data_IF_561151755060
#
_entry.id   IF_561151755060
#
_cell.length_a   1.000
_cell.length_b   1.000
_cell.length_c   1.000
_cell.angle_alpha   90.00
_cell.angle_beta   90.00
_cell.angle_gamma   90.00
#
_symmetry.space_group_name_H-M   'P 1'
#
loop_
_entity.id
_entity.type
_entity.pdbx_description
1 polymer ?
#
# COMPACT_ATOMS: atom_id res chain seq x y z
N UNK A 1 36.46 77.42 -6.87
CA UNK A 1 38.06 76.68 -6.75
C UNK A 1 37.89 75.71 -6.38
N UNK A 2 38.23 74.25 -6.76
CA UNK A 2 38.74 72.69 -6.34
C UNK A 2 38.17 71.95 -6.54
N UNK A 3 37.51 71.25 -7.50
CA UNK A 3 37.84 69.97 -7.64
C UNK A 3 37.67 69.08 -6.55
N UNK A 4 37.44 67.27 -7.06
CA UNK A 4 35.92 66.89 -6.66
C UNK A 4 36.85 65.04 -6.00
N UNK A 5 35.89 64.62 -5.38
CA UNK A 5 35.63 62.61 -6.08
C UNK A 5 34.96 62.36 -5.48
N UNK A 6 33.92 60.99 -5.60
CA UNK A 6 33.33 60.28 -5.23
C UNK A 6 33.55 59.51 -3.82
N UNK A 7 32.69 59.09 -3.42
CA UNK A 7 32.55 57.79 -2.98
C UNK A 7 31.50 57.09 -2.39
N UNK A 8 30.87 55.76 -3.07
CA UNK A 8 29.88 55.29 -2.81
C UNK A 8 29.35 54.64 -1.08
N UNK A 9 28.23 54.93 -0.82
CA UNK A 9 27.65 53.52 0.31
C UNK A 9 26.98 52.69 -0.03
N UNK A 10 26.64 51.53 0.29
CA UNK A 10 25.97 50.36 0.19
C UNK A 10 24.97 50.60 1.23
N UNK A 11 24.23 50.03 0.20
CA UNK A 11 22.91 49.42 0.87
C UNK A 11 22.52 47.74 0.58
N UNK A 12 22.83 47.02 1.47
CA UNK A 12 22.69 45.48 1.33
C UNK A 12 21.14 45.03 1.66
N UNK A 13 20.17 44.94 1.30
CA UNK A 13 18.79 44.35 1.49
C UNK A 13 19.11 42.68 2.12
N UNK A 14 18.72 42.46 3.79
CA UNK A 14 18.23 41.31 4.27
C UNK A 14 17.42 40.53 3.72
N UNK A 15 17.43 39.30 3.13
CA UNK A 15 16.26 38.87 2.40
C UNK A 15 15.91 37.61 3.24
N UNK A 16 14.74 37.08 3.87
CA UNK A 16 14.39 36.48 4.64
C UNK A 16 13.95 35.59 4.30
N UNK A 17 14.31 34.27 3.53
CA UNK A 17 13.73 33.37 2.96
C UNK A 17 12.79 32.34 3.87
N UNK A 18 11.94 32.35 3.34
CA UNK A 18 10.32 31.82 4.51
C UNK A 18 10.40 30.13 3.68
N UNK A 19 11.00 29.48 4.47
CA UNK A 19 10.65 27.62 3.86
C UNK A 19 9.91 26.96 4.43
N UNK A 20 8.48 27.21 3.28
CA UNK A 20 7.39 26.87 3.79
C UNK A 20 7.25 25.21 3.73
N UNK A 21 7.27 24.07 4.48
CA UNK A 21 7.04 22.85 4.74
C UNK A 21 5.69 22.64 4.38
N UNK A 22 5.44 21.78 3.48
CA UNK A 22 4.26 21.15 3.16
C UNK A 22 4.09 19.95 3.67
N UNK A 23 3.92 19.64 5.06
CA UNK A 23 3.50 18.18 5.60
C UNK A 23 2.32 17.66 4.88
N UNK A 24 1.96 17.08 3.97
CA UNK A 24 0.84 15.72 3.71
C UNK A 24 0.70 14.87 4.52
N UNK A 25 -0.33 15.63 5.87
CA UNK A 25 -0.79 14.54 6.39
C UNK A 25 -1.88 13.18 5.95
N UNK A 26 -1.75 12.34 5.24
CA UNK A 26 -2.50 11.33 5.06
C UNK A 26 -3.25 10.65 6.31
N UNK A 27 -4.45 10.52 6.43
CA UNK A 27 -4.99 10.46 7.75
C UNK A 27 -5.01 8.80 7.91
N UNK A 28 -4.72 7.97 8.79
CA UNK A 28 -4.74 6.78 9.09
C UNK A 28 -6.21 6.45 8.71
N UNK A 29 -6.38 5.00 7.91
CA UNK A 29 -7.91 4.86 7.74
C UNK A 29 -8.43 4.21 9.00
N UNK A 30 -9.46 5.11 9.35
CA UNK A 30 -10.52 4.58 10.33
C UNK A 30 -10.90 3.64 10.20
N UNK A 31 -11.15 2.50 11.14
CA UNK A 31 -11.51 1.30 11.22
C UNK A 31 -13.55 1.77 11.07
N UNK A 32 -13.78 1.46 10.03
CA UNK A 32 -14.89 1.13 9.91
C UNK A 32 -15.44 -0.38 9.96
N UNK A 33 -15.53 -0.54 11.57
CA UNK A 33 -16.02 -1.72 11.99
C UNK A 33 -15.19 -1.79 13.61
N UNK A 34 -16.12 -1.68 14.04
CA UNK A 34 -15.91 -1.60 16.35
C UNK A 34 -15.72 -2.75 16.47
N UNK A 35 -15.24 -3.77 16.10
CA UNK A 35 -14.44 -5.08 16.56
C UNK A 35 -13.17 -5.63 15.38
N UNK A 36 -13.06 -4.77 13.89
CA UNK A 36 -12.05 -5.37 13.84
C UNK A 36 -10.87 -5.14 14.02
N UNK A 37 -9.52 -6.09 13.82
CA UNK A 37 -8.71 -6.16 14.46
C UNK A 37 -7.60 -5.30 13.76
N UNK A 38 -7.09 -4.39 14.64
CA UNK A 38 -6.06 -3.25 13.95
C UNK A 38 -4.85 -3.75 13.58
N UNK A 39 -4.51 -3.93 12.04
CA UNK A 39 -3.81 -4.51 11.62
C UNK A 39 -2.56 -3.32 11.15
N UNK A 40 -1.70 -3.81 11.56
CA UNK A 40 -0.71 -2.41 11.43
C UNK A 40 0.21 -2.72 9.88
N UNK A 41 0.42 -1.68 9.63
CA UNK A 41 0.95 -1.40 8.15
C UNK A 41 2.19 -1.09 7.87
N UNK A 42 3.13 -1.74 7.11
CA UNK A 42 4.22 -0.77 7.24
C UNK A 42 4.70 -1.07 5.35
N UNK A 43 5.20 -0.27 4.90
CA UNK A 43 6.18 -0.33 3.26
C UNK A 43 7.59 0.22 3.24
N UNK A 44 8.64 -0.46 2.79
CA UNK A 44 9.42 -0.33 2.32
C UNK A 44 9.96 -0.46 0.93
N UNK A 45 10.63 0.01 -0.13
CA UNK A 45 11.30 0.80 -1.20
C UNK A 45 12.89 0.31 -1.52
N UNK A 46 13.55 -0.09 -2.15
CA UNK A 46 15.28 -0.21 -2.38
C UNK A 46 15.69 0.85 -2.09
N UNK A 47 14.57 2.45 -1.92
CA UNK A 47 16.11 3.55 -1.31
C UNK A 47 15.75 3.82 -0.09
N UNK A 48 14.63 3.14 0.38
CA UNK A 48 14.12 3.73 2.45
C UNK A 48 14.48 2.13 2.72
N UNK A 49 15.07 0.93 2.34
CA UNK A 49 15.30 0.09 3.18
C UNK A 49 16.01 -0.50 4.38
N UNK A 50 14.91 -0.55 5.58
CA UNK A 50 16.02 -1.26 6.30
C UNK A 50 15.76 -2.41 7.18
N UNK A 51 16.37 -2.98 7.84
CA UNK A 51 16.21 -4.36 8.35
C UNK A 51 15.19 -4.38 9.45
N UNK A 52 14.46 -5.06 9.39
CA UNK A 52 13.61 -4.82 10.63
C UNK A 52 13.49 -6.33 11.13
N UNK A 53 13.82 -6.54 12.67
CA UNK A 53 13.98 -7.57 13.25
C UNK A 53 13.06 -8.79 12.80
N UNK A 54 11.75 -8.33 12.66
CA UNK A 54 10.48 -9.44 12.58
C UNK A 54 10.23 -10.33 10.75
N UNK A 55 11.28 -9.48 9.98
CA UNK A 55 11.49 -9.60 8.98
C UNK A 55 12.46 -9.65 7.91
N UNK A 56 13.07 -9.71 8.80
CA UNK A 56 14.89 -9.69 8.37
C UNK A 56 15.63 -11.00 7.78
N UNK A 57 14.62 -11.90 7.71
CA UNK A 57 14.93 -12.97 6.95
C UNK A 57 14.44 -13.03 5.57
N UNK A 58 13.10 -12.00 4.95
CA UNK A 58 12.93 -11.75 3.90
C UNK A 58 13.45 -11.04 2.73
N UNK A 59 13.80 -11.27 1.88
CA UNK A 59 14.80 -10.53 0.90
C UNK A 59 14.26 -8.99 0.86
N UNK A 60 15.44 -8.15 0.15
CA UNK A 60 15.21 -6.59 0.57
C UNK A 60 14.52 -5.93 -0.90
N UNK A 61 13.39 -5.01 -1.29
CA UNK A 61 12.72 -5.10 -2.47
C UNK A 61 13.78 -4.70 -3.54
N UNK A 62 14.01 -5.18 -4.57
CA UNK A 62 14.22 -4.57 -5.89
C UNK A 62 14.19 -3.55 -5.99
N UNK A 63 14.66 -2.68 -7.10
CA UNK A 63 14.42 -1.34 -7.39
C UNK A 63 13.26 -1.36 -8.33
N UNK A 64 12.18 -0.57 -7.95
CA UNK A 64 11.10 -0.43 -8.69
C UNK A 64 10.16 -1.30 -8.29
N UNK A 65 10.22 -1.73 -6.80
CA UNK A 65 9.53 -2.83 -6.19
C UNK A 65 9.13 -2.40 -4.64
N UNK A 66 8.30 -2.21 -3.74
CA UNK A 66 8.20 -2.15 -2.54
C UNK A 66 7.30 -3.29 -1.71
N UNK A 67 7.89 -3.36 -0.75
CA UNK A 67 7.78 -4.52 0.44
C UNK A 67 6.77 -3.70 1.16
N UNK A 68 5.69 -4.52 1.32
CA UNK A 68 4.74 -4.50 1.96
C UNK A 68 4.53 -5.42 3.39
N UNK A 69 4.52 -5.05 4.66
CA UNK A 69 3.94 -5.40 5.59
C UNK A 69 3.07 -5.69 6.25
N UNK A 70 2.48 -6.26 6.93
CA UNK A 70 1.21 -6.93 7.40
C UNK A 70 1.18 -7.65 8.92
N UNK A 71 1.33 -6.67 9.37
CA UNK A 71 1.54 -7.18 11.36
C UNK A 71 0.06 -7.71 11.46
N UNK A 72 -0.39 -8.84 12.43
CA UNK A 72 -1.63 -9.51 12.59
C UNK A 72 -1.62 -8.96 13.94
N UNK A 73 -2.00 -8.44 14.59
CA UNK A 73 -2.68 -8.53 16.44
C UNK A 73 -3.05 -9.33 17.09
N UNK A 74 -2.67 -10.20 18.34
CA UNK A 74 -3.07 -11.44 18.41
C UNK A 74 -3.88 -11.78 19.41
N UNK A 75 -4.61 -12.60 18.49
CA UNK A 75 -6.39 -12.70 19.03
C UNK A 75 -6.28 -13.85 19.71
N UNK A 76 -7.38 -14.20 20.63
CA UNK A 76 -8.19 -15.21 21.61
C UNK A 76 -8.38 -16.31 20.45
N UNK A 77 -9.05 -16.67 19.31
CA UNK A 77 -9.88 -17.49 18.58
C UNK A 77 -9.42 -17.41 17.11
N UNK A 78 -7.70 -17.10 16.70
CA UNK A 78 -7.27 -16.40 15.42
C UNK A 78 -8.18 -18.13 14.10
N UNK A 79 -8.41 -18.94 15.02
CA UNK A 79 -8.99 -20.07 13.76
C UNK A 79 -10.34 -19.14 13.59
N UNK A 80 -11.10 -18.53 13.58
CA UNK A 80 -12.53 -17.73 13.53
C UNK A 80 -12.16 -16.86 12.59
N UNK A 81 -10.92 -16.22 12.27
CA UNK A 81 -10.61 -15.39 11.37
C UNK A 81 -9.96 -15.50 10.28
N UNK A 82 -10.13 -15.07 8.94
CA UNK A 82 -9.17 -15.10 8.59
C UNK A 82 -8.71 -13.41 7.43
N UNK A 83 -7.81 -13.28 6.53
CA UNK A 83 -7.51 -12.00 5.98
C UNK A 83 -7.35 -12.37 4.49
N UNK A 84 -8.78 -11.59 4.14
CA UNK A 84 -8.92 -11.42 2.55
C UNK A 84 -7.68 -10.12 2.04
N UNK A 85 -6.88 -10.22 1.01
CA UNK A 85 -5.93 -9.53 0.37
C UNK A 85 -6.74 -9.06 -0.88
N UNK A 86 -5.98 -7.58 -1.30
CA UNK A 86 -6.51 -7.44 -3.08
C UNK A 86 -5.39 -6.65 -3.26
N UNK A 87 -4.65 -6.74 -4.59
CA UNK A 87 -4.02 -6.01 -5.12
C UNK A 87 -4.55 -5.34 -6.06
N UNK A 88 -4.18 -3.92 -6.68
CA UNK A 88 -4.74 -3.24 -7.60
C UNK A 88 -4.29 -1.50 -7.75
N UNK A 89 -4.65 -1.19 -8.26
CA UNK A 89 -4.85 0.50 -8.09
C UNK A 89 -5.92 1.42 -7.93
N UNK A 90 -5.82 2.84 -7.45
CA UNK A 90 -6.75 3.46 -7.26
C UNK A 90 -6.48 4.36 -8.58
N UNK A 91 -7.64 4.06 -9.01
CA UNK A 91 -8.23 4.84 -10.68
C UNK A 91 -9.02 5.75 -10.85
N UNK A 92 -9.15 6.65 -11.89
CA UNK A 92 -10.64 7.65 -12.34
C UNK A 92 -10.94 6.77 -13.60
N UNK A 93 -12.02 6.10 -13.13
CA UNK A 93 -13.25 4.87 -13.98
C UNK A 93 -14.13 5.79 -14.68
N UNK A 94 -14.71 5.67 -15.85
CA UNK A 94 -16.25 5.75 -16.00
C UNK A 94 -17.08 4.48 -15.37
N UNK A 95 -18.40 4.53 -16.22
CA UNK A 95 -19.45 3.33 -15.82
C UNK A 95 -19.05 2.10 -16.06
N UNK A 96 -17.72 1.81 -16.93
CA UNK A 96 -17.49 0.27 -17.26
C UNK A 96 -17.10 0.02 -15.77
N UNK A 97 -16.80 -1.62 -16.34
CA UNK A 97 -16.32 -2.42 -14.98
C UNK A 97 -14.79 -3.10 -16.16
N UNK A 98 -14.20 -2.28 -14.89
CA UNK A 98 -12.25 -2.22 -15.54
C UNK A 98 -11.63 -3.35 -14.09
N UNK A 99 -10.62 -3.85 -14.89
CA UNK A 99 -9.80 -4.98 -14.60
C UNK A 99 -8.54 -4.39 -14.51
N UNK A 100 -7.68 -4.93 -13.89
CA UNK A 100 -6.08 -5.02 -14.20
C UNK A 100 -5.29 -6.26 -14.59
N UNK A 101 -4.60 -6.88 -15.31
CA UNK A 101 -3.86 -7.49 -15.36
C UNK A 101 -2.44 -7.62 -14.39
N UNK A 102 -2.38 -8.59 -14.05
CA UNK A 102 -1.11 -9.19 -12.92
C UNK A 102 -1.17 -10.57 -12.54
N UNK A 103 0.09 -10.96 -11.96
CA UNK A 103 -0.32 -12.52 -11.58
C UNK A 103 0.34 -12.52 -9.47
N UNK A 104 -0.57 -12.78 -8.64
CA UNK A 104 0.24 -12.84 -7.52
C UNK A 104 0.68 -14.47 -7.31
N UNK A 105 2.28 -14.60 -7.26
CA UNK A 105 2.91 -15.45 -6.79
C UNK A 105 2.73 -15.54 -5.39
N UNK A 106 3.20 -17.02 -4.85
CA UNK A 106 3.07 -17.43 -3.65
C UNK A 106 4.82 -17.70 -3.54
N UNK A 107 5.21 -17.61 -2.81
CA UNK A 107 7.26 -17.42 -2.94
C UNK A 107 7.52 -18.08 -1.49
N UNK A 108 8.56 -19.00 -1.22
CA UNK A 108 8.85 -18.92 0.05
C UNK A 108 10.53 -18.91 -0.11
N UNK A 109 10.97 -18.26 1.35
CA UNK A 109 11.53 -18.01 2.08
C UNK A 109 12.95 -18.91 1.87
N UNK A 110 13.83 -19.47 0.95
CA UNK A 110 14.97 -20.35 1.27
C UNK A 110 15.48 -20.84 2.66
N UNK A 111 15.78 -21.94 3.15
CA UNK A 111 16.18 -22.02 4.70
C UNK A 111 15.40 -22.01 5.75
N UNK A 112 14.18 -21.10 5.53
CA UNK A 112 13.29 -20.72 6.53
C UNK A 112 12.31 -21.41 6.32
N UNK A 113 11.40 -21.53 5.24
CA UNK A 113 9.70 -22.20 4.89
C UNK A 113 8.95 -21.17 4.97
N UNK A 114 9.37 -19.34 5.26
CA UNK A 114 8.37 -18.65 5.51
C UNK A 114 8.01 -18.57 4.04
N UNK A 115 6.40 -17.82 3.68
CA UNK A 115 5.92 -17.62 2.22
C UNK A 115 6.04 -16.25 2.45
N UNK A 116 6.18 -15.62 1.72
CA UNK A 116 5.55 -14.06 1.20
C UNK A 116 4.84 -14.27 -0.43
N UNK A 117 4.32 -13.09 -0.73
CA UNK A 117 3.35 -13.27 -1.88
C UNK A 117 4.37 -11.68 -2.90
N UNK A 118 3.91 -11.93 -4.46
CA UNK A 118 4.51 -11.00 -5.30
C UNK A 118 3.78 -10.71 -6.33
N UNK A 119 3.88 -9.74 -6.70
CA UNK A 119 3.14 -9.41 -8.43
C UNK A 119 4.25 -8.42 -8.89
N UNK A 120 5.22 -9.02 -10.41
CA UNK A 120 6.10 -8.68 -10.75
C UNK A 120 5.57 -7.40 -11.13
N UNK A 121 4.64 -7.37 -11.80
CA UNK A 121 3.75 -5.98 -12.90
C UNK A 121 2.54 -6.14 -12.75
N UNK A 122 1.92 -4.86 -12.85
CA UNK A 122 0.72 -4.53 -13.18
C UNK A 122 0.24 -3.91 -14.53
N UNK A 123 -0.35 -4.27 -15.15
CA UNK A 123 -0.87 -3.66 -16.61
C UNK A 123 -2.52 -3.34 -16.64
N UNK A 124 -2.58 -2.58 -17.57
CA UNK A 124 -4.29 -2.44 -17.90
C UNK A 124 -5.12 -4.05 -18.95
N UNK A 125 -6.10 -3.78 -17.77
CA UNK A 125 -6.72 -5.23 -17.87
C UNK A 125 -8.25 -4.90 -19.02
N UNK A 126 -9.14 -6.06 -18.87
CA UNK A 126 -10.22 -5.68 -19.39
C UNK A 126 -11.15 -4.52 -19.30
N UNK A 127 -12.12 -4.35 -19.66
CA UNK A 127 -13.21 -3.17 -19.65
C UNK A 127 -14.13 -3.43 -20.44
N UNK A 128 -15.66 -3.49 -19.27
CA UNK A 128 -16.54 -3.22 -20.31
C UNK A 128 -16.83 -2.31 -21.23
N UNK A 129 -17.94 -2.16 -22.48
CA UNK A 129 -17.88 -1.35 -23.24
C UNK A 129 -19.05 -0.75 -23.06
N UNK A 130 -19.72 -0.24 -22.14
CA UNK A 130 -21.04 0.50 -21.78
C UNK A 130 -21.16 2.13 -22.41
N UNK A 131 -21.92 2.41 -22.94
CA UNK A 131 -22.08 3.88 -23.07
C UNK A 131 -22.28 4.71 -21.28
N UNK A 132 -21.40 5.56 -21.31
CA UNK A 132 -21.42 5.53 -20.08
C UNK A 132 -21.38 7.60 -20.50
N UNK A 133 -23.26 8.11 -19.77
CA UNK A 133 -23.71 9.29 -20.05
C UNK A 133 -23.31 10.24 -18.98
N UNK A 134 -22.38 9.62 -18.26
CA UNK A 134 -22.21 10.30 -16.78
C UNK A 134 -20.43 10.77 -17.67
N UNK A 135 -20.42 12.23 -17.51
CA UNK A 135 -19.10 12.86 -17.75
C UNK A 135 -18.40 12.51 -16.68
N UNK A 136 -18.51 12.48 -15.84
CA UNK A 136 -17.43 12.98 -14.47
C UNK A 136 -16.81 11.60 -14.26
N UNK A 137 -15.17 11.34 -14.31
CA UNK A 137 -14.58 10.19 -13.75
C UNK A 137 -15.30 10.27 -11.94
N UNK A 138 -15.07 8.77 -11.83
CA UNK A 138 -15.19 8.60 -10.07
C UNK A 138 -13.26 7.25 -9.83
N UNK A 139 -13.24 8.42 -8.85
CA UNK A 139 -12.08 7.35 -8.24
C UNK A 139 -12.54 5.75 -7.38
N UNK A 140 -11.77 4.84 -8.00
CA UNK A 140 -12.07 3.29 -7.80
C UNK A 140 -11.31 2.76 -8.00
N UNK A 141 -10.89 1.78 -7.07
CA UNK A 141 -9.98 0.80 -6.90
C UNK A 141 -10.37 0.01 -7.63
N UNK A 142 -9.20 -0.58 -9.07
CA UNK A 142 -9.20 -1.59 -10.24
C UNK A 142 -7.94 -2.57 -9.52
N UNK A 143 -8.77 -3.83 -9.47
CA UNK A 143 -8.14 -5.22 -9.31
C UNK A 143 -7.73 -6.08 -10.08
N UNK A 144 -6.36 -6.66 -10.03
CA UNK A 144 -5.92 -7.79 -10.50
C UNK A 144 -6.73 -9.43 -10.35
N UNK A 145 -7.19 -9.80 -11.18
CA UNK A 145 -7.97 -10.95 -11.51
C UNK A 145 -7.49 -12.06 -10.08
N UNK A 146 -6.41 -11.89 -9.15
CA UNK A 146 -6.03 -12.93 -8.31
C UNK A 146 -6.75 -12.56 -6.96
N UNK A 147 -7.06 -13.10 -6.08
CA UNK A 147 -7.86 -12.99 -4.71
C UNK A 147 -7.15 -13.79 -4.38
N UNK A 148 -6.68 -13.59 -2.64
CA UNK A 148 -5.83 -14.22 -1.59
C UNK A 148 -6.49 -13.78 -0.87
N UNK A 149 -6.79 -15.38 -0.22
CA UNK A 149 -8.02 -15.35 1.55
C UNK A 149 -6.98 -16.37 2.12
N UNK A 150 -6.07 -15.92 3.39
CA UNK A 150 -5.19 -16.31 4.13
C UNK A 150 -5.91 -16.56 5.58
N UNK A 151 -5.21 -17.62 5.85
CA UNK A 151 -5.66 -17.77 7.75
C UNK A 151 -5.16 -16.88 8.32
N UNK A 152 -5.75 -16.14 9.16
CA UNK A 152 -5.11 -15.26 10.36
C UNK A 152 -4.17 -15.90 11.49
N UNK A 153 -3.26 -15.68 11.83
CA UNK A 153 -1.82 -16.32 12.44
C UNK A 153 -0.77 -15.33 12.69
N UNK A 154 -0.82 -14.50 13.66
CA UNK A 154 -0.89 -13.75 14.32
C UNK A 154 0.94 -13.60 14.60
N UNK A 155 2.01 -14.92 14.44
CA UNK A 155 2.84 -14.80 14.95
C UNK A 155 3.72 -15.14 13.87
N UNK A 156 3.48 -14.51 12.58
CA UNK A 156 4.32 -14.37 11.81
C UNK A 156 3.50 -13.16 10.37
N UNK A 157 4.22 -12.17 10.21
CA UNK A 157 3.71 -11.07 9.71
C UNK A 157 3.23 -11.48 7.97
N UNK A 158 2.46 -11.09 6.67
CA UNK A 158 2.24 -10.88 6.15
C UNK A 158 2.82 -9.90 5.25
N UNK A 159 4.11 -11.14 3.84
CA UNK A 159 4.89 -9.92 3.43
C UNK A 159 4.14 -10.11 1.97
N UNK A 160 4.43 -8.94 1.56
CA UNK A 160 4.13 -8.62 -0.16
C UNK A 160 4.83 -7.97 -0.69
N UNK A 161 5.68 -8.25 -2.19
CA UNK A 161 6.22 -7.72 -2.93
C UNK A 161 5.64 -6.87 -4.12
N UNK A 162 5.63 -5.92 -4.40
CA UNK A 162 4.37 -5.34 -5.03
C UNK A 162 5.26 -4.25 -5.89
N UNK A 163 4.91 -3.91 -7.23
CA UNK A 163 5.22 -3.06 -7.90
C UNK A 163 5.02 -1.32 -7.97
N UNK A 164 5.91 -0.52 -8.05
CA UNK A 164 5.85 0.89 -7.19
C UNK A 164 4.35 1.45 -8.39
N UNK A 165 3.21 1.89 -7.41
CA UNK A 165 2.53 2.68 -8.04
C UNK A 165 0.97 1.20 -7.46
N UNK A 166 1.22 -0.04 -7.25
CA UNK A 166 0.13 -0.79 -6.68
C UNK A 166 0.27 -0.46 -5.04
N UNK A 167 -0.82 -0.87 -4.59
CA UNK A 167 -2.09 -0.72 -3.68
C UNK A 167 -2.31 -2.12 -2.83
N UNK A 168 -2.41 -2.42 -1.93
CA UNK A 168 -2.40 -3.67 -1.41
C UNK A 168 -3.60 -3.04 -0.09
N UNK A 169 -4.90 -3.52 -0.59
CA UNK A 169 -6.03 -3.33 0.42
C UNK A 169 -6.37 -4.86 1.06
N UNK A 170 -6.79 -4.87 2.10
CA UNK A 170 -7.02 -6.06 3.03
C UNK A 170 -8.63 -5.39 3.47
N UNK A 171 -9.05 -7.21 4.11
CA UNK A 171 -9.88 -6.86 5.46
C UNK A 171 -9.93 -8.03 5.55
N UNK A 172 -10.78 -7.84 7.12
CA UNK A 172 -10.82 -9.24 7.97
C UNK A 172 -11.93 -10.12 7.84
N UNK A 173 -11.97 -11.61 7.39
CA UNK A 173 -13.62 -11.62 8.02
C UNK A 173 -13.19 -12.54 9.39
N UNK A 174 -14.59 -12.74 9.84
CA UNK A 174 -15.05 -13.57 11.37
C UNK A 174 -15.81 -14.83 11.11
N UNK A 175 -15.59 -16.08 11.04
CA UNK A 175 -16.58 -16.50 11.10
C UNK A 175 -18.05 -16.27 12.54
N UNK A 176 -19.01 -16.06 12.08
CA UNK A 176 -19.99 -15.73 12.77
C UNK A 176 -20.96 -17.10 13.29
N UNK A 177 -21.32 -17.90 12.58
CA UNK A 177 -22.14 -19.08 12.11
C UNK A 177 -21.12 -20.41 13.16
N UNK A 178 -21.62 -21.40 13.69
CA UNK A 178 -20.89 -22.79 13.85
C UNK A 178 -21.35 -23.18 12.68
N UNK A 179 -20.15 -24.76 12.71
CA UNK A 179 -20.83 -25.83 11.63
C UNK A 179 -21.87 -26.55 11.45
N UNK A 180 -22.61 -26.61 10.39
CA UNK A 180 -23.68 -27.02 10.32
C UNK A 180 -23.25 -28.42 9.66
N UNK A 181 -24.02 -29.53 9.95
CA UNK A 181 -23.98 -31.33 9.28
C UNK A 181 -25.08 -31.64 8.57
N UNK A 182 -24.77 -31.46 7.09
CA UNK A 182 -25.65 -32.40 5.91
C UNK A 182 -25.08 -33.89 6.16
N UNK A 183 -26.31 -34.46 6.95
CA UNK A 183 -26.73 -35.95 7.01
C UNK A 183 -27.61 -36.64 6.04
#
# INVERSE_FOLDING_TARGET
MKLPQLCHLAAVPLAFTLLSFNASAVSPPHPTGLDAPMISVSSMNANNYAPVETVKMFPAPKKGMVQHILTLPKLENETDYMVEIQIGQTQLVDCNKHGLNGQLKELTVEGWGYNYYQVDEISEGPSTMMACFELAKKEAFVQIPDELTLRYDSRLPKVFYLPEGAELRFRTWKADSTYQYSK
#
